data_IF_194710606410
#
_entry.id   IF_194710606410
#
_cell.length_a   1.000
_cell.length_b   1.000
_cell.length_c   1.000
_cell.angle_alpha   90.00
_cell.angle_beta   90.00
_cell.angle_gamma   90.00
#
_symmetry.space_group_name_H-M   'P 1'
#
loop_
_entity.id
_entity.type
_entity.pdbx_description
1 polymer ?
#
# COMPACT_ATOMS: atom_id res chain seq x y z
N UNK A 1 -12.09 6.38 4.70
CA UNK A 1 -11.84 7.77 3.78
C UNK A 1 -12.11 7.85 2.18
N UNK A 2 -11.32 6.84 1.74
CA UNK A 2 -11.74 6.37 0.44
C UNK A 2 -13.56 6.83 -0.11
N UNK A 3 -14.46 5.93 0.67
CA UNK A 3 -15.76 5.96 0.14
C UNK A 3 -16.81 7.10 0.89
N UNK A 4 -15.76 8.13 1.61
CA UNK A 4 -16.81 8.99 2.36
C UNK A 4 -16.19 10.73 1.13
N UNK A 5 -14.85 10.57 1.02
CA UNK A 5 -14.23 11.67 0.50
C UNK A 5 -13.57 11.51 -0.29
N UNK A 6 -13.24 10.14 -1.22
CA UNK A 6 -12.88 10.98 -2.84
C UNK A 6 -13.76 9.07 -3.66
N UNK A 7 -14.91 9.24 -3.73
CA UNK A 7 -15.45 8.12 -4.14
C UNK A 7 -15.47 8.37 -5.70
N UNK A 8 -15.20 9.68 -6.56
CA UNK A 8 -15.11 9.59 -7.66
C UNK A 8 -13.65 9.57 -8.02
N UNK A 9 -12.89 8.83 -7.35
CA UNK A 9 -12.13 8.35 -7.46
C UNK A 9 -11.99 6.54 -8.04
N UNK A 10 -12.76 5.72 -7.77
CA UNK A 10 -12.99 4.44 -7.63
C UNK A 10 -14.18 4.16 -8.75
N UNK A 11 -14.35 4.67 -9.57
CA UNK A 11 -15.20 4.37 -11.01
C UNK A 11 -15.22 3.33 -11.94
N UNK A 12 -14.13 2.51 -11.54
CA UNK A 12 -14.07 0.99 -12.67
C UNK A 12 -14.37 0.35 -12.08
N UNK A 13 -15.33 0.17 -10.77
CA UNK A 13 -15.99 -1.00 -9.83
C UNK A 13 -17.10 -0.31 -8.62
N UNK A 14 -17.85 -1.04 -8.79
CA UNK A 14 -18.30 -0.55 -7.33
C UNK A 14 -17.53 -1.03 -6.16
N UNK A 15 -17.25 -0.03 -4.97
CA UNK A 15 -16.05 0.26 -4.28
C UNK A 15 -16.66 -1.25 -3.03
N UNK A 16 -14.96 -1.73 -3.03
CA UNK A 16 -15.41 -3.01 -2.63
C UNK A 16 -15.68 -3.03 -1.35
N UNK A 17 -16.38 -3.63 -0.19
CA UNK A 17 -16.67 -3.31 0.94
C UNK A 17 -16.91 -4.85 1.74
N UNK A 18 -15.91 -5.14 2.26
CA UNK A 18 -15.29 -6.58 2.62
C UNK A 18 -14.39 -6.59 3.66
N UNK A 19 -15.06 -7.53 4.97
CA UNK A 19 -13.76 -8.17 5.71
C UNK A 19 -12.40 -7.71 5.43
N UNK A 20 -11.98 -8.65 4.38
CA UNK A 20 -11.03 -8.82 3.88
C UNK A 20 -10.04 -7.62 2.81
N UNK A 21 -10.34 -6.82 2.51
CA UNK A 21 -10.05 -5.54 2.16
C UNK A 21 -9.92 -3.95 3.16
N UNK A 22 -8.84 -3.78 3.17
CA UNK A 22 -8.80 -2.42 4.10
C UNK A 22 -8.15 -1.88 3.39
N UNK A 23 -8.04 -0.42 3.79
CA UNK A 23 -7.82 1.02 3.39
C UNK A 23 -6.21 1.29 3.70
N UNK A 24 -5.53 1.19 3.04
CA UNK A 24 -4.11 1.90 3.83
C UNK A 24 -3.91 3.18 3.52
N UNK A 25 -4.03 4.12 4.81
CA UNK A 25 -3.69 5.34 4.92
C UNK A 25 -2.35 5.51 5.71
N UNK A 26 -2.10 7.36 5.52
CA UNK A 26 -0.82 7.80 6.34
C UNK A 26 0.67 6.85 5.89
N UNK A 27 0.55 6.26 5.04
CA UNK A 27 2.32 5.83 4.26
C UNK A 27 2.80 7.09 4.44
N UNK A 28 4.18 7.17 4.96
CA UNK A 28 4.84 7.63 4.74
C UNK A 28 6.18 7.31 5.22
N UNK A 29 7.43 7.93 4.56
CA UNK A 29 8.51 7.92 5.07
C UNK A 29 9.39 8.89 5.34
N UNK A 30 10.58 8.72 6.41
CA UNK A 30 11.13 10.20 6.70
C UNK A 30 12.16 10.98 5.48
N UNK A 31 12.04 11.90 4.74
CA UNK A 31 12.47 12.52 3.88
C UNK A 31 13.46 13.03 4.41
N UNK A 32 14.32 12.81 5.50
CA UNK A 32 15.68 13.52 5.82
C UNK A 32 16.44 11.92 5.81
N UNK A 33 16.25 11.15 6.00
CA UNK A 33 16.92 9.84 5.82
C UNK A 33 17.49 9.88 4.30
N UNK A 34 18.88 9.57 4.72
CA UNK A 34 19.72 9.24 3.52
C UNK A 34 19.12 8.53 1.99
N UNK A 35 18.95 8.74 0.97
CA UNK A 35 18.73 8.24 -0.07
C UNK A 35 18.64 6.59 -0.04
N UNK A 36 19.63 6.00 0.12
CA UNK A 36 19.76 4.32 0.09
C UNK A 36 18.94 4.01 1.33
N UNK A 37 19.10 4.23 2.89
CA UNK A 37 18.30 4.83 3.91
C UNK A 37 16.64 4.39 3.55
N UNK A 38 16.42 5.70 3.17
CA UNK A 38 15.15 5.87 3.07
C UNK A 38 14.86 4.69 1.51
N UNK A 39 15.27 4.24 1.09
CA UNK A 39 14.65 3.55 0.00
C UNK A 39 14.35 1.80 0.67
N UNK A 40 15.14 1.71 1.44
CA UNK A 40 15.30 -0.01 2.73
C UNK A 40 13.97 0.76 3.55
N UNK A 41 13.90 1.52 3.90
CA UNK A 41 12.70 1.99 4.88
C UNK A 41 11.23 1.87 4.30
N UNK A 42 11.25 2.45 3.02
CA UNK A 42 9.96 1.92 2.02
C UNK A 42 9.85 1.18 1.42
N UNK A 43 10.99 -0.29 1.56
CA UNK A 43 11.00 -1.30 0.99
C UNK A 43 10.04 -1.87 2.29
N UNK A 44 10.67 -1.92 3.31
CA UNK A 44 10.68 -2.30 4.57
C UNK A 44 8.78 -2.22 4.83
N UNK A 45 8.47 -1.35 4.77
CA UNK A 45 7.06 -0.69 5.09
C UNK A 45 6.38 -1.56 4.30
N UNK A 46 6.60 -1.46 3.03
CA UNK A 46 5.53 -2.15 1.97
C UNK A 46 5.66 -3.38 1.94
N UNK A 47 6.72 -4.73 2.31
CA UNK A 47 7.38 -5.64 3.02
C UNK A 47 6.12 -5.85 3.73
N UNK A 48 6.26 -4.99 5.15
CA UNK A 48 5.49 -5.32 6.37
C UNK A 48 4.18 -5.33 6.25
N UNK A 49 3.77 -4.71 5.18
CA UNK A 49 2.22 -4.04 5.26
C UNK A 49 1.53 -5.41 4.28
N UNK A 50 2.56 -6.13 3.45
CA UNK A 50 1.72 -7.73 2.70
C UNK A 50 2.21 -8.38 3.95
N UNK A 51 3.17 -8.52 5.01
CA UNK A 51 3.68 -9.85 5.39
C UNK A 51 2.28 -9.84 6.54
N UNK A 52 1.67 -8.37 6.81
CA UNK A 52 0.96 -8.53 8.16
C UNK A 52 -0.50 -8.65 7.27
N UNK A 53 -0.81 -8.04 5.90
CA UNK A 53 -1.96 -8.73 5.10
C UNK A 53 -2.00 -10.22 5.22
N UNK A 54 -0.46 -10.89 4.59
CA UNK A 54 -1.05 -12.34 4.80
C UNK A 54 -1.21 -13.20 6.13
N UNK A 55 -0.72 -12.48 7.32
CA UNK A 55 -1.09 -13.32 8.18
C UNK A 55 -2.27 -13.34 8.83
N UNK A 56 -3.10 -12.10 8.52
CA UNK A 56 -4.12 -11.71 8.84
C UNK A 56 -5.21 -11.57 8.08
N UNK A 57 -5.08 -12.42 7.23
CA UNK A 57 -6.11 -12.75 5.75
C UNK A 57 -6.81 -11.79 5.07
N UNK A 58 -6.08 -10.59 5.08
CA UNK A 58 -6.68 -9.37 4.31
C UNK A 58 -6.08 -9.67 2.84
N UNK A 59 -6.95 -9.77 1.90
CA UNK A 59 -7.08 -10.37 0.25
C UNK A 59 -6.39 -8.88 -0.22
N UNK A 60 -6.71 -7.62 -0.10
CA UNK A 60 -6.63 -6.32 -0.69
C UNK A 60 -5.95 -5.16 -0.11
N UNK A 61 -5.55 -4.40 -0.29
CA UNK A 61 -5.08 -2.68 0.25
C UNK A 61 -5.71 -2.19 -0.98
N UNK A 62 -6.86 -1.07 -0.71
CA UNK A 62 -7.09 -0.28 -0.90
C UNK A 62 -6.90 1.11 -0.90
N UNK A 63 -6.05 2.13 -1.66
CA UNK A 63 -5.88 3.34 -1.15
C UNK A 63 -5.76 4.65 -2.02
N UNK A 64 -5.46 6.09 -1.67
CA UNK A 64 -5.61 7.22 -2.01
C UNK A 64 -4.72 8.03 -1.89
N UNK A 65 -3.45 8.11 -3.07
CA UNK A 65 -2.71 9.11 -3.25
C UNK A 65 -2.22 9.57 -4.55
N UNK A 66 -1.25 10.68 -4.51
CA UNK A 66 -0.82 11.07 -5.74
C UNK A 66 0.04 10.11 -6.26
N UNK A 67 -0.17 10.74 -7.81
CA UNK A 67 0.40 9.28 -8.85
C UNK A 67 1.40 8.96 -8.84
N UNK A 68 2.57 10.20 -8.23
CA UNK A 68 4.10 10.23 -8.60
C UNK A 68 4.44 9.64 -7.32
N UNK A 69 3.35 9.46 -6.33
CA UNK A 69 4.17 8.76 -4.99
C UNK A 69 3.33 7.03 -5.41
N UNK A 70 2.62 6.99 -5.80
CA UNK A 70 2.02 5.59 -6.10
C UNK A 70 3.50 4.97 -6.83
N UNK A 71 3.87 5.68 -8.36
CA UNK A 71 4.92 5.52 -9.04
C UNK A 71 6.87 5.23 -8.43
N UNK A 72 6.86 6.33 -7.03
CA UNK A 72 8.41 6.27 -6.93
C UNK A 72 7.85 5.60 -5.38
N UNK A 73 6.82 5.11 -4.65
CA UNK A 73 6.68 4.71 -3.55
C UNK A 73 6.56 2.91 -3.69
N UNK A 74 5.39 2.79 -4.41
CA UNK A 74 5.11 0.87 -4.54
C UNK A 74 5.49 0.01 -5.98
N UNK A 75 5.18 1.05 -6.47
CA UNK A 75 5.58 0.08 -8.43
C UNK A 75 7.23 0.40 -8.30
N UNK A 76 8.18 0.80 -7.95
CA UNK A 76 9.38 1.12 -7.47
C UNK A 76 9.73 0.18 -6.54
N UNK A 77 9.28 -0.14 -5.59
CA UNK A 77 9.28 -1.42 -4.53
C UNK A 77 9.19 -2.27 -4.89
N UNK A 78 8.22 -2.79 -6.30
CA UNK A 78 8.34 -4.07 -6.43
C UNK A 78 6.70 -4.63 -6.46
N UNK A 79 5.61 -3.33 -6.28
CA UNK A 79 4.36 -3.76 -6.11
C UNK A 79 3.50 -3.80 -7.54
N UNK A 80 2.69 -4.26 -7.74
CA UNK A 80 1.58 -4.38 -8.93
C UNK A 80 -0.03 -3.73 -8.43
N UNK A 81 0.18 -2.44 -9.00
CA UNK A 81 -0.89 -1.69 -8.94
C UNK A 81 -1.80 -1.43 -9.54
N UNK A 82 -3.45 -1.97 -9.29
CA UNK A 82 -3.89 -1.85 -10.18
C UNK A 82 -5.08 -0.41 -9.20
N UNK A 83 -5.13 0.75 -11.03
CA UNK A 83 -6.00 1.85 -10.78
C UNK A 83 -7.48 0.89 -10.13
N UNK A 84 -8.47 2.21 -9.61
CA UNK A 84 -9.42 2.09 -9.44
C UNK A 84 -10.59 3.08 -10.25
N UNK A 85 -10.07 3.70 -10.75
CA UNK A 85 -10.51 4.57 -11.71
C UNK A 85 -9.38 5.89 -12.67
N UNK A 86 -10.09 6.64 -13.18
CA UNK A 86 -9.21 7.68 -14.17
C UNK A 86 -8.50 8.63 -12.56
N UNK A 87 -6.97 9.18 -12.73
CA UNK A 87 -6.92 9.60 -11.61
C UNK A 87 -7.42 10.77 -12.28
N UNK A 88 -7.14 11.94 -11.06
CA UNK A 88 -8.29 13.32 -10.92
C UNK A 88 -7.29 14.32 -10.36
N UNK A 89 -7.41 15.57 -10.76
CA UNK A 89 -6.36 16.66 -10.26
C UNK A 89 -7.20 17.01 -9.16
N UNK A 90 -6.46 16.89 -7.61
CA UNK A 90 -6.67 17.20 -6.52
C UNK A 90 -5.66 18.01 -6.17
N UNK A 91 -6.36 19.79 -5.79
CA UNK A 91 -5.23 20.81 -5.79
C UNK A 91 -3.97 20.57 -6.89
N UNK A 92 -2.93 20.54 -6.52
CA UNK A 92 -1.68 20.42 -7.35
C UNK A 92 -1.05 19.38 -8.09
N UNK A 93 -2.11 18.13 -7.40
CA UNK A 93 -1.40 17.26 -7.64
C UNK A 93 -2.09 16.34 -8.65
N UNK A 94 -1.89 15.32 -9.75
CA UNK A 94 -2.80 13.90 -9.90
C UNK A 94 -2.75 13.11 -9.22
N UNK A 95 -4.27 12.77 -8.71
CA UNK A 95 -4.21 11.61 -7.35
C UNK A 95 -5.08 10.35 -8.08
N UNK A 96 -4.72 9.11 -7.44
CA UNK A 96 -6.02 8.17 -7.82
C UNK A 96 -6.17 7.57 -7.02
N UNK A 97 -7.54 6.74 -7.16
CA UNK A 97 -7.61 5.55 -5.95
C UNK A 97 -6.89 4.29 -6.69
N UNK A 98 -6.42 3.65 -5.89
CA UNK A 98 -5.98 2.30 -6.60
C UNK A 98 -5.65 1.43 -5.38
N UNK A 99 -5.39 -0.12 -5.70
CA UNK A 99 -5.08 -0.86 -4.99
C UNK A 99 -4.24 -2.16 -5.28
N UNK A 100 -3.48 -2.71 -4.35
CA UNK A 100 -2.45 -3.62 -3.91
C UNK A 100 -3.05 -5.29 -3.52
N UNK A 101 -3.09 -6.51 -4.55
CA UNK A 101 -3.06 -7.53 -3.86
C UNK A 101 -2.47 -7.98 -3.12
N UNK A 102 -2.74 -8.74 -1.84
CA UNK A 102 -2.23 -9.48 -1.10
C UNK A 102 -1.75 -11.16 -1.61
N UNK A 103 -0.67 -11.31 -1.89
CA UNK A 103 0.04 -12.70 -1.86
C UNK A 103 1.41 -12.74 -1.78
N UNK A 104 1.82 -13.93 -1.72
CA UNK A 104 3.38 -14.35 -1.23
C UNK A 104 3.65 -14.06 -2.24
N UNK A 105 3.50 -14.40 -3.45
CA UNK A 105 3.85 -13.45 -4.99
C UNK A 105 4.41 -12.35 -5.05
N UNK A 106 3.30 -10.81 -4.38
CA UNK A 106 3.46 -10.09 -4.75
C UNK A 106 4.39 -9.45 -3.81
N UNK A 107 4.70 -10.37 -2.45
CA UNK A 107 5.53 -10.02 -1.36
C UNK A 107 6.89 -10.76 -2.09
N UNK A 108 6.68 -11.21 -2.69
CA UNK A 108 8.54 -12.32 -3.41
C UNK A 108 9.22 -10.61 -4.26
N UNK A 109 8.08 -10.21 -5.03
CA UNK A 109 8.55 -9.10 -6.19
C UNK A 109 8.99 -8.03 -5.85
N UNK A 110 8.36 -7.85 -4.49
CA UNK A 110 9.13 -6.88 -2.95
C UNK A 110 10.20 -7.08 -2.78
N UNK A 111 10.36 -8.22 -2.32
CA UNK A 111 11.40 -8.60 -1.57
C UNK A 111 13.06 -8.62 -2.60
N UNK A 112 12.57 -9.02 -3.61
CA UNK A 112 13.82 -9.35 -4.98
C UNK A 112 13.88 -7.49 -5.36
N UNK A 113 12.77 -6.83 -5.30
CA UNK A 113 13.22 -5.98 -5.83
C UNK A 113 14.21 -4.76 -5.07
N UNK A 114 14.02 -4.83 -3.60
CA UNK A 114 14.45 -4.57 -2.56
C UNK A 114 15.99 -5.08 -1.99
N UNK A 115 16.06 -6.43 -2.23
CA UNK A 115 17.17 -7.08 -1.34
C UNK A 115 16.77 -7.51 -0.78
N UNK A 116 15.17 -7.74 0.03
CA UNK A 116 14.98 -7.52 1.57
C UNK A 116 15.19 -9.44 1.61
N UNK A 117 15.19 -10.39 2.40
CA UNK A 117 15.66 -11.69 2.87
C UNK A 117 15.22 -12.27 3.73
N UNK A 118 14.92 -11.26 5.15
CA UNK A 118 14.30 -11.52 6.28
C UNK A 118 12.71 -11.37 6.16
N UNK A 119 11.69 -11.54 7.05
CA UNK A 119 10.58 -10.89 7.43
C UNK A 119 10.95 -9.23 8.06
N UNK A 120 10.03 -8.64 7.85
CA UNK A 120 10.02 -7.49 8.36
C UNK A 120 9.16 -7.08 10.26
N UNK A 121 8.51 -7.66 9.90
CA UNK A 121 7.48 -7.90 11.05
C UNK A 121 8.01 -9.64 11.58
N UNK A 122 8.70 -9.13 12.83
CA UNK A 122 9.11 -10.31 13.57
C UNK A 122 8.14 -11.03 14.91
N UNK A 123 7.30 -10.32 15.25
CA UNK A 123 6.03 -10.79 15.83
C UNK A 123 5.21 -10.78 15.04
N UNK A 124 4.38 -11.64 15.02
CA UNK A 124 3.17 -12.57 14.22
C UNK A 124 1.98 -12.17 15.29
N UNK A 125 2.24 -12.46 16.16
CA UNK A 125 0.88 -12.84 17.74
C UNK A 125 0.49 -11.25 17.82
N UNK A 126 0.95 -9.93 17.72
CA UNK A 126 0.34 -8.74 17.73
C UNK A 126 -0.87 -8.85 17.01
N UNK A 127 -2.27 -8.72 17.97
CA UNK A 127 -3.81 -9.06 17.60
C UNK A 127 -4.01 -7.49 17.03
N UNK A 128 -4.84 -7.90 15.87
CA UNK A 128 -5.42 -6.04 15.14
C UNK A 128 -6.61 -5.47 16.95
N UNK A 129 -5.86 -4.38 17.17
CA UNK A 129 -6.32 -3.75 17.99
C UNK A 129 -7.69 -2.86 17.30
N UNK A 130 -8.79 -3.27 17.11
CA UNK A 130 -9.74 -1.97 17.47
C UNK A 130 -9.22 -0.52 18.12
N UNK A 131 -8.92 -0.19 17.90
CA UNK A 131 -8.86 1.37 18.60
C UNK A 131 -10.47 2.17 18.68
N UNK A 132 -11.30 1.75 19.10
CA UNK A 132 -12.78 2.36 19.52
C UNK A 132 -12.16 3.78 19.53
#
# INVERSE_FOLDING_TARGET
MLKEVFPDLATSAPLPESPDIWEATRIGVDRDLEPGLRRVAAAELIAGCLEYGLNNGIGKFVFVMPLAIIKTLLIRAGCSVALLGEPRRIGKQLTAAAEIVITAQQLDRVRRASGLNKPVILDTTIPYQNVA
#
